data_IF_805109251652
#
_entry.id   IF_805109251652
#
_cell.length_a   1.000
_cell.length_b   1.000
_cell.length_c   1.000
_cell.angle_alpha   90.00
_cell.angle_beta   90.00
_cell.angle_gamma   90.00
#
_symmetry.space_group_name_H-M   'P 1'
#
loop_
_entity.id
_entity.type
_entity.pdbx_description
1 polymer ?
#
# COMPACT_ATOMS: atom_id res chain seq x y z
N UNK A 1 -8.35 24.05 -4.94
CA UNK A 1 -7.21 23.74 -5.77
C UNK A 1 -7.15 22.44 -5.00
N UNK A 2 -8.27 21.59 -5.57
CA UNK A 2 -7.72 20.16 -5.32
C UNK A 2 -6.66 19.39 -5.70
N UNK A 3 -5.79 19.55 -5.13
CA UNK A 3 -4.70 18.44 -5.12
C UNK A 3 -4.49 17.42 -5.99
N UNK A 4 -5.39 16.70 -7.10
CA UNK A 4 -5.54 15.64 -7.20
C UNK A 4 -3.93 15.20 -7.79
N UNK A 5 -3.54 14.60 -6.44
CA UNK A 5 -2.22 13.87 -6.50
C UNK A 5 -2.35 12.58 -7.45
N UNK A 6 -2.34 13.03 -8.73
CA UNK A 6 -2.54 11.75 -9.69
C UNK A 6 -1.15 10.65 -9.37
N UNK A 7 -1.25 9.80 -8.32
CA UNK A 7 -0.81 8.58 -7.55
C UNK A 7 -0.20 7.65 -8.66
N UNK A 8 0.75 7.75 -9.20
CA UNK A 8 0.91 6.57 -10.75
C UNK A 8 0.83 5.31 -9.55
N UNK A 9 0.95 4.29 -10.72
CA UNK A 9 0.55 2.83 -10.42
C UNK A 9 1.82 2.07 -11.14
N UNK A 10 1.84 1.05 -10.43
CA UNK A 10 1.75 0.89 -8.87
C UNK A 10 2.67 2.06 -8.29
N UNK A 11 2.51 2.16 -7.18
CA UNK A 11 2.67 3.14 -6.27
C UNK A 11 4.01 2.13 -5.15
N UNK A 12 5.19 2.77 -4.54
CA UNK A 12 5.93 2.75 -4.73
C UNK A 12 6.83 3.20 -3.20
N UNK A 13 6.83 2.95 -2.12
CA UNK A 13 7.41 3.82 -1.23
C UNK A 13 8.60 3.40 0.00
N UNK A 14 9.67 3.68 -0.12
CA UNK A 14 10.55 3.10 1.26
C UNK A 14 9.85 3.27 2.39
N UNK A 15 9.43 3.53 3.63
CA UNK A 15 8.94 3.77 4.82
C UNK A 15 9.41 3.22 5.74
N UNK A 16 10.67 3.54 6.92
CA UNK A 16 10.46 3.31 7.98
C UNK A 16 11.50 1.49 7.84
N UNK A 17 12.18 1.91 6.75
CA UNK A 17 13.02 0.39 6.01
C UNK A 17 11.66 -0.76 6.06
N UNK A 18 10.68 -0.28 5.61
CA UNK A 18 10.10 -1.03 4.80
C UNK A 18 9.23 -0.78 3.71
N UNK A 19 9.06 -1.61 2.65
CA UNK A 19 8.99 -1.33 1.12
C UNK A 19 7.47 -1.55 1.33
N UNK A 20 6.69 -0.78 0.88
CA UNK A 20 5.30 -0.39 0.78
C UNK A 20 4.86 -0.56 -1.15
N UNK A 21 4.18 -1.36 -1.44
CA UNK A 21 3.79 -1.34 -2.50
C UNK A 21 2.21 -1.44 -2.75
N UNK A 22 1.79 -0.67 -3.83
CA UNK A 22 0.43 -0.61 -4.20
C UNK A 22 0.46 -0.88 -5.50
N UNK A 23 -0.95 -1.87 -5.43
CA UNK A 23 -0.99 -2.22 -7.03
C UNK A 23 -2.67 -2.22 -7.48
N UNK A 24 -3.23 -1.97 -8.93
CA UNK A 24 -4.45 -2.35 -8.94
C UNK A 24 -4.88 -4.08 -8.95
N UNK A 25 -5.88 -3.83 -8.30
CA UNK A 25 -6.39 -5.43 -7.81
C UNK A 25 -6.18 -6.31 -9.10
N UNK A 26 -5.23 -7.11 -9.43
CA UNK A 26 -5.49 -8.00 -10.61
C UNK A 26 -6.59 -9.11 -10.94
N UNK A 27 -7.62 -9.34 -9.79
CA UNK A 27 -8.42 -9.80 -9.91
C UNK A 27 -9.56 -8.73 -10.84
N UNK A 28 -10.17 -9.46 -11.81
CA UNK A 28 -11.17 -8.75 -12.51
C UNK A 28 -12.26 -8.73 -11.95
N UNK A 29 -12.53 -9.29 -11.17
CA UNK A 29 -14.42 -9.62 -10.73
C UNK A 29 -14.09 -8.50 -9.46
N UNK A 30 -13.24 -8.02 -8.74
CA UNK A 30 -12.92 -7.38 -7.52
C UNK A 30 -12.47 -5.98 -7.88
N UNK A 31 -12.93 -4.76 -8.42
CA UNK A 31 -12.25 -3.39 -8.23
C UNK A 31 -11.69 -2.83 -6.96
N UNK A 32 -10.67 -2.14 -6.95
CA UNK A 32 -9.89 -1.74 -5.92
C UNK A 32 -8.42 -1.47 -5.90
N UNK A 33 -7.61 -1.79 -5.08
CA UNK A 33 -5.71 -1.68 -4.84
C UNK A 33 -5.46 -2.22 -3.77
N UNK A 34 -4.66 -3.15 -4.61
CA UNK A 34 -3.99 -4.04 -3.32
C UNK A 34 -2.71 -3.79 -3.04
N UNK A 35 -2.41 -3.53 -1.60
CA UNK A 35 -1.18 -3.00 -0.42
C UNK A 35 -0.32 -4.04 0.02
N UNK A 36 0.24 -4.12 -0.45
CA UNK A 36 1.57 -4.84 0.59
C UNK A 36 3.10 -4.08 1.08
N UNK A 37 3.31 -4.71 1.84
CA UNK A 37 4.41 -4.48 3.14
C UNK A 37 5.27 -5.84 2.81
N UNK A 38 6.88 -5.20 2.92
CA UNK A 38 7.81 -5.86 2.72
C UNK A 38 9.12 -5.41 3.63
N UNK A 39 9.99 -6.62 4.02
CA UNK A 39 11.14 -6.12 5.07
C UNK A 39 12.08 -7.19 3.94
N UNK A 40 13.72 -7.10 3.65
CA UNK A 40 14.61 -7.98 3.44
C UNK A 40 14.08 -9.24 2.78
N UNK A 41 12.75 -8.97 2.21
CA UNK A 41 12.34 -9.77 0.77
C UNK A 41 11.10 -10.52 1.46
N UNK A 42 10.73 -10.72 2.52
CA UNK A 42 9.65 -11.13 3.50
C UNK A 42 8.53 -10.32 3.06
N UNK A 43 7.47 -10.80 2.70
CA UNK A 43 6.08 -10.19 2.93
C UNK A 43 5.17 -10.36 4.14
N UNK A 44 5.48 -9.01 5.21
CA UNK A 44 4.96 -9.06 6.17
C UNK A 44 3.50 -8.95 6.54
N UNK A 45 3.00 -7.87 5.62
CA UNK A 45 1.30 -8.07 5.54
C UNK A 45 0.90 -7.05 4.28
N UNK A 46 -0.55 -7.79 4.18
CA UNK A 46 -1.36 -7.44 2.57
C UNK A 46 -2.32 -6.61 2.90
N UNK A 47 -3.29 -5.83 1.96
CA UNK A 47 -4.55 -5.40 1.85
C UNK A 47 -4.91 -5.53 0.68
N UNK A 48 -6.51 -5.19 0.95
CA UNK A 48 -7.52 -5.03 -0.04
C UNK A 48 -8.10 -3.42 -0.23
N UNK A 49 -8.14 -2.30 -0.62
CA UNK A 49 -9.00 -1.64 -0.47
C UNK A 49 -9.43 -0.81 -1.58
N UNK A 50 -10.99 0.20 -1.66
CA UNK A 50 -11.84 0.42 -2.66
C UNK A 50 -10.65 1.55 -3.20
N UNK A 51 -9.73 2.03 -2.61
CA UNK A 51 -9.07 3.79 -2.73
C UNK A 51 -7.59 3.40 -2.80
N UNK A 52 -6.78 4.22 -3.84
CA UNK A 52 -5.51 4.00 -3.47
C UNK A 52 -4.81 4.92 -2.55
N UNK A 53 -5.92 5.93 -2.51
CA UNK A 53 -5.43 6.97 -0.92
C UNK A 53 -5.61 5.68 0.60
N UNK A 54 -6.05 5.68 0.25
CA UNK A 54 -7.06 4.60 1.37
C UNK A 54 -5.88 2.73 1.59
N UNK A 55 -5.58 2.57 0.59
CA UNK A 55 -4.44 1.76 0.47
C UNK A 55 -3.02 2.09 1.03
N UNK A 56 -3.02 3.44 0.68
CA UNK A 56 -1.19 4.24 0.79
C UNK A 56 -2.09 4.30 2.75
N UNK A 57 -3.18 4.63 3.13
CA UNK A 57 -3.00 5.23 4.69
C UNK A 57 -3.01 3.61 5.34
N UNK A 58 -3.88 2.94 4.47
CA UNK A 58 -3.67 1.60 5.15
C UNK A 58 -2.14 1.15 5.06
N UNK A 59 -1.27 0.89 4.38
CA UNK A 59 -0.17 0.11 4.20
C UNK A 59 0.81 1.46 5.12
N UNK A 60 1.16 2.68 5.72
CA UNK A 60 1.33 3.34 6.52
C UNK A 60 1.24 3.01 8.04
N UNK A 61 -0.28 2.31 8.09
CA UNK A 61 -0.94 2.34 9.25
C UNK A 61 0.03 0.61 10.23
N UNK A 62 -0.19 0.52 9.18
CA UNK A 62 0.42 -1.64 9.02
C UNK A 62 2.01 -1.34 9.44
N UNK A 63 2.23 -0.36 8.59
CA UNK A 63 3.86 -0.23 8.91
C UNK A 63 4.51 0.42 10.81
N UNK A 64 3.45 1.56 10.75
CA UNK A 64 3.28 1.96 12.04
C UNK A 64 3.26 0.69 13.31
N UNK A 65 2.60 -0.10 12.64
CA UNK A 65 1.91 -0.93 13.93
C UNK A 65 3.00 -2.35 13.88
N UNK A 66 3.65 -2.49 12.77
CA UNK A 66 4.82 -3.72 13.06
C UNK A 66 5.92 -3.34 13.57
N UNK A 67 6.15 -1.51 13.09
CA UNK A 67 7.27 -0.58 13.81
C UNK A 67 7.64 -0.84 15.40
N UNK A 68 6.34 -0.77 15.66
CA UNK A 68 5.87 -0.85 17.31
C UNK A 68 5.58 -1.66 18.62
N UNK A 69 6.17 -2.91 17.78
CA UNK A 69 5.92 -4.73 18.05
C UNK A 69 7.50 -4.77 18.48
#
# INVERSE_FOLDING_TARGET
MHNDSNIALPFEEDYQEFEIYVETNPDSYNEGFSWSISKNHECLDSGLEFDIQMAIDAAHKAVTALANK
#
